data_IF_260479923134
#
_entry.id   IF_260479923134
#
_cell.length_a   1.000
_cell.length_b   1.000
_cell.length_c   1.000
_cell.angle_alpha   90.00
_cell.angle_beta   90.00
_cell.angle_gamma   90.00
#
_symmetry.space_group_name_H-M   'P 1'
#
loop_
_entity.id
_entity.type
_entity.pdbx_description
1 polymer ?
#
# COMPACT_ATOMS: atom_id res chain seq x y z
N UNK A 1 15.90 -7.07 -8.63
CA UNK A 1 14.32 -6.65 -8.05
C UNK A 1 13.80 -5.98 -8.64
N UNK A 2 12.75 -5.68 -8.19
CA UNK A 2 11.57 -4.24 -8.54
C UNK A 2 11.85 -3.15 -7.88
N UNK A 3 12.54 -1.64 -8.89
CA UNK A 3 12.61 -0.52 -8.39
C UNK A 3 11.94 0.27 -7.73
N UNK A 4 11.72 1.00 -6.30
CA UNK A 4 11.04 1.47 -5.81
C UNK A 4 11.37 2.67 -5.72
N UNK A 5 10.35 3.92 -5.48
CA UNK A 5 10.72 4.93 -5.13
C UNK A 5 11.46 4.79 -3.65
N UNK A 6 12.44 6.38 -3.58
CA UNK A 6 12.98 6.19 -1.65
C UNK A 6 12.04 6.37 -0.52
N UNK A 7 11.28 7.20 -0.71
CA UNK A 7 9.51 7.02 0.26
C UNK A 7 8.34 7.38 -0.51
N UNK A 8 7.25 6.83 0.02
CA UNK A 8 5.97 7.51 -1.30
C UNK A 8 4.59 6.94 0.23
N UNK A 9 3.93 8.27 -0.17
CA UNK A 9 2.68 7.90 0.39
C UNK A 9 1.66 6.86 -0.47
N UNK A 10 1.42 5.75 0.69
CA UNK A 10 0.37 4.62 -0.09
C UNK A 10 -0.72 4.85 0.79
N UNK A 11 -1.81 4.02 0.25
CA UNK A 11 -3.15 3.64 1.16
C UNK A 11 -2.70 2.78 2.03
N UNK A 12 -3.15 2.77 3.08
CA UNK A 12 -2.90 1.37 4.24
C UNK A 12 -4.90 1.24 4.83
N UNK A 13 -5.42 0.22 4.86
CA UNK A 13 -6.72 -0.20 5.75
C UNK A 13 -6.15 -1.83 5.60
N UNK A 14 -5.60 -2.01 6.52
CA UNK A 14 -4.94 -3.18 7.83
C UNK A 14 -5.27 -3.36 8.58
N UNK A 15 -5.39 -4.20 9.61
CA UNK A 15 -5.38 -4.73 10.67
C UNK A 15 -4.67 -5.40 11.14
N UNK A 16 -3.80 -6.57 10.12
CA UNK A 16 -3.49 -7.60 9.97
C UNK A 16 -1.37 -7.31 9.40
N UNK A 17 -0.57 -8.17 9.59
CA UNK A 17 0.69 -8.58 9.15
C UNK A 17 0.86 -9.78 8.94
N UNK A 18 1.66 -10.00 7.63
CA UNK A 18 2.10 -11.24 7.34
C UNK A 18 3.50 -11.43 7.81
N UNK A 19 4.26 -12.61 7.97
CA UNK A 19 5.65 -12.83 8.28
C UNK A 19 6.54 -12.55 6.60
N UNK A 20 7.33 -12.17 6.70
CA UNK A 20 8.30 -12.05 5.31
C UNK A 20 8.30 -13.86 4.74
N UNK A 21 7.89 -14.10 3.65
CA UNK A 21 8.26 -15.36 3.18
C UNK A 21 9.12 -15.73 2.75
N UNK A 22 10.10 -17.27 2.94
CA UNK A 22 11.59 -17.74 3.07
C UNK A 22 11.85 -17.12 1.44
N UNK A 23 13.36 -16.66 1.71
CA UNK A 23 14.14 -16.28 0.44
C UNK A 23 13.47 -15.35 -0.34
N UNK A 24 12.28 -14.17 0.30
CA UNK A 24 11.75 -13.25 -0.38
C UNK A 24 12.86 -11.95 0.04
N UNK A 25 12.69 -10.76 -0.25
CA UNK A 25 13.33 -9.66 -0.38
C UNK A 25 12.63 -8.75 0.23
N UNK A 26 12.73 -7.93 1.59
CA UNK A 26 11.91 -7.06 1.59
C UNK A 26 12.24 -5.45 0.76
N UNK A 27 11.42 -5.22 0.42
CA UNK A 27 11.22 -3.99 -0.43
C UNK A 27 10.79 -2.43 -0.03
N UNK A 28 9.84 -2.73 0.80
CA UNK A 28 9.25 -1.83 1.53
C UNK A 28 8.59 -1.85 3.04
N UNK A 29 9.26 -0.71 3.77
CA UNK A 29 8.45 -0.85 5.31
C UNK A 29 8.41 0.81 5.62
N UNK A 30 7.20 0.27 6.56
CA UNK A 30 6.69 1.50 7.08
C UNK A 30 6.66 1.56 8.75
N UNK A 31 6.93 2.55 9.80
CA UNK A 31 6.59 2.63 11.16
C UNK A 31 5.67 1.34 11.55
N UNK A 32 4.69 1.17 11.70
CA UNK A 32 3.45 0.94 11.78
C UNK A 32 3.63 -0.46 11.46
N UNK A 33 4.27 -1.28 10.65
CA UNK A 33 4.27 -2.36 9.51
C UNK A 33 5.76 -2.77 9.40
N UNK A 34 6.63 -3.78 9.97
CA UNK A 34 8.01 -3.87 8.70
C UNK A 34 8.13 -4.61 7.76
N UNK A 35 6.48 -5.36 7.04
CA UNK A 35 6.42 -6.14 5.93
C UNK A 35 5.52 -5.39 5.44
N UNK A 36 5.75 -4.16 4.31
CA UNK A 36 4.60 -3.58 3.77
C UNK A 36 5.15 -4.23 2.12
N UNK A 37 6.24 -4.51 1.38
CA UNK A 37 6.21 -5.16 0.02
C UNK A 37 7.58 -5.98 0.39
N UNK A 38 7.15 -7.35 -0.38
CA UNK A 38 8.13 -8.38 -0.76
C UNK A 38 8.41 -8.66 -1.73
N UNK A 39 9.50 -9.21 -2.73
CA UNK A 39 9.51 -9.80 -3.68
C UNK A 39 10.28 -11.04 -3.45
N UNK A 40 9.64 -12.21 -3.86
CA UNK A 40 10.10 -13.27 -4.08
C UNK A 40 10.32 -14.07 -5.39
N UNK A 41 11.28 -14.76 -5.93
CA UNK A 41 11.57 -14.63 -7.19
C UNK A 41 11.89 -13.77 -8.28
N UNK A 42 11.34 -13.56 -9.56
CA UNK A 42 11.21 -12.73 -10.19
C UNK A 42 9.85 -12.21 -10.73
N UNK A 43 8.73 -13.00 -9.83
CA UNK A 43 7.49 -12.19 -10.53
C UNK A 43 6.55 -12.26 -9.54
N UNK A 44 6.98 -12.67 -8.31
CA UNK A 44 5.66 -12.11 -7.09
C UNK A 44 6.37 -10.99 -6.61
N UNK A 45 5.20 -10.29 -6.31
CA UNK A 45 5.21 -9.12 -5.35
C UNK A 45 4.20 -9.27 -4.77
N UNK A 46 4.44 -9.53 -2.90
CA UNK A 46 3.28 -9.15 -2.30
C UNK A 46 3.53 -7.20 -1.52
N UNK A 47 2.06 -7.56 -1.21
CA UNK A 47 1.74 -5.80 -1.03
C UNK A 47 0.72 -5.89 -0.16
N UNK A 48 1.63 -5.27 1.10
CA UNK A 48 0.56 -5.21 2.49
C UNK A 48 -0.34 -3.77 2.15
N UNK A 49 0.32 -2.93 1.88
CA UNK A 49 -0.33 -1.62 1.25
C UNK A 49 -1.02 -1.13 -0.24
N UNK A 50 -2.19 -0.73 -0.12
CA UNK A 50 -3.03 -0.55 -1.25
C UNK A 50 -2.34 0.35 -2.24
N UNK A 51 -2.22 0.12 -3.49
CA UNK A 51 -1.47 0.95 -4.70
C UNK A 51 -2.38 1.06 -5.37
N UNK A 52 -4.03 0.21 -5.39
CA UNK A 52 -5.23 0.49 -6.34
C UNK A 52 -5.80 1.66 -6.27
N UNK A 53 -5.95 2.08 -4.85
CA UNK A 53 -6.68 2.86 -4.64
C UNK A 53 -6.92 3.94 -5.36
N UNK A 54 -8.29 4.53 -5.46
CA UNK A 54 -8.83 5.86 -5.96
C UNK A 54 -9.50 6.81 -4.99
N UNK A 55 -9.32 8.10 -5.60
CA UNK A 55 -10.00 8.91 -4.61
C UNK A 55 -11.48 8.94 -3.99
N UNK A 56 -12.43 7.53 -5.63
CA UNK A 56 -13.81 7.15 -4.85
C UNK A 56 -13.77 6.17 -4.22
N UNK A 57 -12.55 5.36 -4.55
CA UNK A 57 -12.92 3.90 -3.38
C UNK A 57 -12.66 4.19 -2.13
N UNK A 58 -11.10 5.52 -1.70
CA UNK A 58 -11.13 5.56 -0.01
C UNK A 58 -11.77 6.16 0.34
N UNK A 59 -12.81 7.03 -0.36
CA UNK A 59 -14.46 7.71 0.22
C UNK A 59 -15.49 6.94 0.13
N UNK A 60 -15.25 5.70 -0.82
CA UNK A 60 -16.70 4.74 -0.32
C UNK A 60 -16.22 3.78 0.89
N UNK A 61 -14.69 3.67 1.76
CA UNK A 61 -14.46 2.60 2.73
C UNK A 61 -14.84 3.81 3.28
N UNK A 62 -14.40 5.29 3.80
CA UNK A 62 -14.65 5.70 4.77
C UNK A 62 -15.89 5.92 5.15
N UNK A 63 -16.85 5.67 4.20
CA UNK A 63 -18.12 5.85 4.28
C UNK A 63 -18.97 4.07 5.09
N UNK A 64 -18.30 3.23 4.73
CA UNK A 64 -19.25 1.84 4.60
C UNK A 64 -18.03 1.57 6.38
N UNK A 65 -17.33 1.85 6.42
CA UNK A 65 -16.16 1.13 6.99
C UNK A 65 -15.86 2.26 8.63
N UNK A 66 -16.36 3.49 8.66
CA UNK A 66 -16.26 4.05 9.49
C UNK A 66 -15.61 3.95 10.56
N UNK A 67 -16.16 2.91 11.26
CA UNK A 67 -16.36 2.32 12.81
C UNK A 67 -14.73 1.76 13.16
N UNK A 68 -14.14 1.26 12.07
CA UNK A 68 -12.39 1.34 12.08
C UNK A 68 -11.60 2.17 12.30
N UNK A 69 -12.28 2.81 12.17
CA UNK A 69 -10.73 4.27 12.32
C UNK A 69 -11.33 4.74 13.32
N UNK A 70 -11.42 3.92 14.67
CA UNK A 70 -11.03 4.29 16.35
C UNK A 70 -9.83 4.16 16.94
N UNK A 71 -9.47 5.11 18.08
CA UNK A 71 -8.37 4.38 19.15
C UNK A 71 -6.99 4.35 17.95
N UNK A 72 -6.50 3.62 18.07
CA UNK A 72 -5.22 3.22 17.80
C UNK A 72 -3.97 4.35 17.22
N UNK A 73 -2.42 4.35 17.52
CA UNK A 73 -1.74 5.26 17.56
C UNK A 73 -1.35 5.55 15.75
N UNK A 74 -1.65 4.59 14.97
CA UNK A 74 -1.05 4.06 13.48
C UNK A 74 -2.94 3.95 12.79
N UNK A 75 -3.90 4.54 13.02
CA UNK A 75 -4.95 4.65 12.60
C UNK A 75 -5.19 6.23 12.40
N UNK A 76 -5.47 6.24 11.10
CA UNK A 76 -6.08 7.76 10.56
C UNK A 76 -7.65 7.61 10.46
N UNK A 77 -8.02 9.17 11.14
CA UNK A 77 -8.85 9.69 10.81
C UNK A 77 -9.61 9.92 9.83
N UNK A 78 -10.91 10.26 9.27
CA UNK A 78 -11.28 9.87 8.02
C UNK A 78 -11.24 11.06 7.24
N UNK A 79 -10.85 12.49 7.81
CA UNK A 79 -10.78 13.57 6.98
C UNK A 79 -8.83 13.56 6.85
N UNK A 80 -8.17 12.86 7.71
CA UNK A 80 -6.52 12.75 7.18
C UNK A 80 -7.11 12.01 5.67
N UNK A 81 -7.44 10.76 5.99
CA UNK A 81 -7.24 9.57 4.89
C UNK A 81 -7.79 10.70 3.29
N UNK A 82 -9.45 11.53 3.60
CA UNK A 82 -9.78 11.55 2.82
C UNK A 82 -9.27 13.37 2.28
N UNK A 83 -8.00 13.51 2.91
CA UNK A 83 -6.72 14.68 2.31
C UNK A 83 -5.56 14.40 1.34
N UNK A 84 -5.97 13.24 1.02
CA UNK A 84 -4.56 12.85 0.63
C UNK A 84 -4.92 13.26 -1.70
N UNK A 85 -3.85 14.12 -1.70
CA UNK A 85 -4.01 14.91 -3.25
C UNK A 85 -4.34 14.04 -4.30
N UNK A 86 -4.94 14.75 -5.44
CA UNK A 86 -4.81 14.24 -6.72
C UNK A 86 -3.64 13.39 -7.37
N UNK A 87 -2.20 14.06 -7.16
CA UNK A 87 -1.14 14.05 -7.32
C UNK A 87 -0.68 12.39 -6.62
N UNK A 88 -1.18 12.52 -5.00
CA UNK A 88 -0.59 10.92 -4.38
C UNK A 88 -1.39 10.02 -4.92
N UNK A 89 -2.86 9.84 -5.65
CA UNK A 89 -3.51 8.74 -5.98
C UNK A 89 -2.78 8.82 -7.71
N UNK A 90 -2.59 9.98 -8.42
CA UNK A 90 -1.70 9.57 -9.60
C UNK A 90 -0.44 8.73 -9.30
N UNK A 91 0.60 8.87 -8.42
CA UNK A 91 1.46 8.31 -8.11
C UNK A 91 1.55 6.70 -7.61
N UNK A 92 0.40 6.37 -6.82
CA UNK A 92 -0.32 4.87 -6.43
C UNK A 92 -0.56 4.57 -7.63
N UNK A 93 -1.05 5.14 -8.99
CA UNK A 93 -1.78 4.68 -10.15
C UNK A 93 -0.07 4.11 -10.83
N UNK A 94 0.95 5.45 -10.66
CA UNK A 94 1.77 4.47 -11.51
C UNK A 94 2.90 3.79 -11.27
N UNK A 95 2.38 3.91 -10.02
CA UNK A 95 3.70 2.31 -9.24
C UNK A 95 2.57 1.22 -9.59
N UNK A 96 1.48 1.05 -8.96
CA UNK A 96 0.61 -0.31 -9.71
C UNK A 96 1.00 -0.75 -10.90
N UNK A 97 1.37 -0.18 -11.89
CA UNK A 97 1.42 -0.13 -13.36
C UNK A 97 2.47 -0.52 -13.38
N UNK A 98 3.92 -0.28 -12.65
CA UNK A 98 4.90 -0.43 -13.02
C UNK A 98 5.04 -1.85 -12.32
N UNK A 99 4.21 -2.16 -11.51
CA UNK A 99 4.53 -3.62 -10.34
C UNK A 99 3.71 -4.53 -11.72
N UNK A 100 2.29 -4.09 -11.97
CA UNK A 100 2.15 -5.33 -13.04
C UNK A 100 2.97 -5.42 -14.17
N UNK A 101 3.77 -4.59 -14.65
CA UNK A 101 4.38 -4.43 -16.01
C UNK A 101 5.87 -5.09 -15.59
N UNK A 102 6.08 -5.25 -14.12
CA UNK A 102 7.45 -5.82 -13.93
C UNK A 102 7.08 -7.34 -13.85
N UNK A 103 5.98 -8.04 -13.24
CA UNK A 103 5.90 -9.17 -12.51
C UNK A 103 5.48 -9.60 -13.78
N UNK A 104 4.66 -8.74 -15.09
CA UNK A 104 4.74 -9.76 -16.68
C UNK A 104 5.19 -9.78 -17.75
N UNK A 105 6.28 -8.74 -17.28
CA UNK A 105 7.29 -9.20 -18.56
C UNK A 105 8.11 -10.47 -18.70
N UNK A 106 7.86 -11.00 -19.95
CA UNK A 106 8.85 -12.25 -20.83
C UNK A 106 10.14 -12.67 -19.99
#
# INVERSE_FOLDING_TARGET
VLSLPASMHVFHWHGETFELPTNAVLLASSVACNNQIFQLGQRVIGLQCHLETTADNARSMVLHCADELTGGSFIQDADTILAASAAQYQQLSQLMTQVLEYVTRP
#
